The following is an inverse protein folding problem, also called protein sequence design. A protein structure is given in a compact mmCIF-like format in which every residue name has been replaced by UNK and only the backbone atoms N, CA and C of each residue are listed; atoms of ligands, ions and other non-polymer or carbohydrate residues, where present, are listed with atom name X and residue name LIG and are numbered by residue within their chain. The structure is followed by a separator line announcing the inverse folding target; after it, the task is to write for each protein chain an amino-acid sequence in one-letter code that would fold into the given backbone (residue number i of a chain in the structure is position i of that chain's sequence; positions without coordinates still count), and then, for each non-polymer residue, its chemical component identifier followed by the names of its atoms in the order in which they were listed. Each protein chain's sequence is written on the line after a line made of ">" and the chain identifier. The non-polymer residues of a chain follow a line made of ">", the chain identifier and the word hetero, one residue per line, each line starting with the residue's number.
data_IF_872220342011
#
_entry.id   IF_872220342011
#
_cell.length_a   1.000
_cell.length_b   1.000
_cell.length_c   1.000
_cell.angle_alpha   90.00
_cell.angle_beta   90.00
_cell.angle_gamma   90.00
#
_symmetry.space_group_name_H-M   'P 1'
#
loop_
_entity.id
_entity.type
_entity.pdbx_description
1 polymer ?
#
# COMPACT_ATOMS: atom_id res chain seq x y z
N UNK A 1 -24.27 16.38 -15.78
CA UNK A 1 -24.69 16.14 -14.22
C UNK A 1 -23.07 14.85 -13.72
N UNK A 2 -22.94 15.45 -12.59
CA UNK A 2 -21.60 14.72 -12.53
C UNK A 2 -21.33 13.18 -11.70
N UNK A 3 -20.96 12.62 -11.92
CA UNK A 3 -20.50 10.64 -11.85
C UNK A 3 -20.02 10.52 -10.14
N UNK A 4 -20.17 10.04 -8.96
CA UNK A 4 -19.77 9.43 -7.80
C UNK A 4 -18.96 8.68 -8.01
N UNK A 5 -17.59 8.68 -7.39
CA UNK A 5 -16.76 7.29 -7.71
C UNK A 5 -15.72 7.02 -6.54
N UNK A 6 -15.51 5.70 -6.38
CA UNK A 6 -15.24 4.69 -5.22
C UNK A 6 -13.94 4.21 -6.05
N UNK A 7 -12.66 4.35 -5.64
CA UNK A 7 -11.66 3.29 -5.52
C UNK A 7 -11.35 2.38 -4.48
N UNK A 8 -11.83 0.90 -5.20
CA UNK A 8 -12.12 -0.07 -4.29
C UNK A 8 -10.50 -1.04 -4.60
N UNK A 9 -10.52 -1.66 -3.39
CA UNK A 9 -9.75 -2.48 -2.96
C UNK A 9 -10.74 -3.98 -3.14
N UNK A 10 -10.68 -4.75 -4.04
CA UNK A 10 -11.72 -6.07 -4.02
C UNK A 10 -11.46 -6.94 -3.36
N UNK A 11 -9.92 -7.58 -2.73
CA UNK A 11 -9.95 -8.50 -2.28
C UNK A 11 -9.80 -8.48 -1.28
N UNK A 12 -9.82 -7.32 -0.25
CA UNK A 12 -10.03 -6.81 0.94
C UNK A 12 -10.66 -6.11 1.18
N UNK A 13 -12.22 -5.72 0.39
CA UNK A 13 -13.39 -5.12 0.22
C UNK A 13 -13.21 -3.50 0.98
N UNK A 14 -12.42 -2.89 0.58
CA UNK A 14 -12.08 -1.55 1.31
C UNK A 14 -11.78 -0.47 0.06
N UNK A 15 -12.25 0.46 0.49
CA UNK A 15 -12.19 1.69 -0.45
C UNK A 15 -11.31 2.79 0.25
N UNK A 16 -10.44 3.36 -0.66
CA UNK A 16 -9.52 4.59 -0.52
C UNK A 16 -10.38 5.63 0.29
N UNK A 17 -10.27 6.31 1.45
CA UNK A 17 -10.94 7.45 2.20
C UNK A 17 -10.30 8.61 1.21
N UNK A 18 -11.58 9.17 0.52
CA UNK A 18 -12.03 10.60 -0.67
C UNK A 18 -11.79 11.68 1.08
N UNK A 19 -10.82 13.05 0.40
CA UNK A 19 -11.33 13.78 1.29
C UNK A 19 -11.48 15.51 0.50
N UNK A 20 -11.29 14.73 -0.66
CA UNK A 20 -11.43 16.09 -1.40
C UNK A 20 -12.64 16.33 -2.54
N UNK A 21 -14.05 15.08 -2.16
CA UNK A 21 -14.98 14.95 -3.60
C UNK A 21 -15.25 13.87 -3.88
N UNK A 22 -15.60 12.84 -4.43
CA UNK A 22 -16.10 11.97 -4.59
C UNK A 22 -15.85 12.29 -6.50
N UNK A 23 -15.99 13.12 -7.25
CA UNK A 23 -16.08 13.22 -8.43
C UNK A 23 -14.28 12.86 -8.98
N UNK A 24 -13.97 12.24 -10.24
CA UNK A 24 -13.11 12.13 -10.72
C UNK A 24 -11.91 13.01 -10.77
N UNK A 25 -12.59 14.12 -11.33
CA UNK A 25 -11.59 15.49 -11.34
C UNK A 25 -10.87 16.21 -9.80
N UNK A 26 -11.86 15.82 -8.76
CA UNK A 26 -11.69 15.64 -7.42
C UNK A 26 -11.02 15.19 -7.07
N UNK A 27 -11.11 13.99 -7.33
CA UNK A 27 -10.02 12.78 -6.92
C UNK A 27 -8.60 13.33 -7.59
N UNK A 28 -8.63 13.15 -8.46
CA UNK A 28 -7.06 13.54 -8.88
C UNK A 28 -6.46 14.65 -8.48
N UNK A 29 -7.47 16.28 -8.45
CA UNK A 29 -6.32 17.13 -7.74
C UNK A 29 -6.60 17.29 -6.32
N UNK A 30 -7.51 16.21 -5.85
CA UNK A 30 -6.55 15.88 -4.19
C UNK A 30 -5.76 15.22 -4.25
N UNK A 31 -5.25 15.14 -2.75
CA UNK A 31 -4.20 14.40 -2.87
C UNK A 31 -4.65 12.75 -1.96
N UNK A 32 -5.79 12.55 -2.53
CA UNK A 32 -6.81 11.34 -1.98
C UNK A 32 -5.80 10.29 -3.02
N UNK A 33 -5.72 10.31 -4.47
CA UNK A 33 -5.03 9.01 -5.16
C UNK A 33 -3.48 9.19 -4.46
N UNK A 34 -2.88 10.19 -4.03
CA UNK A 34 -1.43 9.83 -3.66
C UNK A 34 -1.70 8.64 -2.30
N UNK A 35 -2.35 8.61 -1.45
CA UNK A 35 -2.38 7.73 -0.51
C UNK A 35 -2.13 6.51 -1.40
N UNK A 36 -2.48 5.46 -2.52
CA UNK A 36 -1.85 4.34 -3.12
C UNK A 36 -0.77 4.08 -3.28
N UNK A 37 0.15 5.42 -3.21
CA UNK A 37 1.59 5.52 -3.29
C UNK A 37 1.94 4.47 -2.11
N UNK A 38 1.48 4.92 -0.48
CA UNK A 38 1.87 4.23 0.25
C UNK A 38 1.07 2.92 0.29
N UNK A 39 -0.35 2.88 -0.17
CA UNK A 39 -0.84 1.21 0.21
C UNK A 39 -0.26 0.45 -0.70
N UNK A 40 0.30 0.92 -2.14
CA UNK A 40 0.93 -0.34 -2.75
C UNK A 40 2.34 -0.21 -2.91
N UNK A 41 2.98 0.20 -1.98
CA UNK A 41 4.35 0.23 -1.72
C UNK A 41 4.68 -0.67 -1.23
N UNK A 42 5.73 -2.20 -2.18
CA UNK A 42 6.31 -2.69 -2.10
C UNK A 42 7.62 -2.97 -2.42
N UNK A 43 8.41 -2.51 -0.98
CA UNK A 43 9.59 -2.08 -0.50
C UNK A 43 10.72 -3.30 -1.31
N UNK A 44 11.92 -2.83 -1.62
CA UNK A 44 13.07 -4.13 -2.34
C UNK A 44 13.38 -3.62 -1.21
N UNK A 45 13.40 -4.35 -0.04
CA UNK A 45 14.60 -4.87 1.04
C UNK A 45 15.34 -6.08 1.33
N UNK A 46 16.46 -6.28 1.54
CA UNK A 46 16.98 -7.42 1.73
C UNK A 46 15.87 -8.39 2.92
N UNK A 47 15.93 -9.63 2.67
CA UNK A 47 14.99 -10.53 3.50
C UNK A 47 15.98 -11.42 4.30
N UNK A 48 15.65 -10.41 5.84
CA UNK A 48 16.63 -10.62 6.63
C UNK A 48 16.47 -11.96 7.33
N UNK A 49 17.51 -13.03 7.71
CA UNK A 49 17.70 -13.82 7.51
C UNK A 49 19.15 -14.70 9.08
N UNK A 50 18.56 -15.17 9.92
CA UNK A 50 19.16 -15.84 11.09
C UNK A 50 19.49 -17.07 10.92
N UNK A 51 20.64 -17.73 11.33
CA UNK A 51 20.36 -19.13 11.16
C UNK A 51 20.32 -19.69 13.01
N UNK A 52 19.55 -20.76 12.41
CA UNK A 52 19.14 -21.22 14.08
C UNK A 52 19.98 -21.69 15.43
N UNK A 53 21.47 -21.71 14.47
CA UNK A 53 22.39 -21.21 15.31
C UNK A 53 22.80 -20.47 15.92
N UNK A 54 22.95 -19.37 15.70
CA UNK A 54 23.23 -18.03 16.60
C UNK A 54 21.68 -17.67 17.35
N UNK A 55 20.88 -17.95 16.77
CA UNK A 55 19.34 -17.85 18.02
C UNK A 55 19.56 -18.39 19.14
N UNK A 56 20.23 -20.06 19.20
CA UNK A 56 20.42 -21.12 20.18
C UNK A 56 21.47 -20.29 21.10
N UNK A 57 22.17 -19.75 20.70
CA UNK A 57 23.67 -19.30 21.25
C UNK A 57 23.37 -17.88 21.94
N UNK A 58 22.87 -17.52 21.76
CA UNK A 58 21.89 -15.83 21.63
C UNK A 58 20.62 -16.86 23.52
N UNK A 59 20.07 -17.56 23.49
CA UNK A 59 19.79 -18.02 24.41
C UNK A 59 20.03 -18.84 25.34
N UNK A 60 21.56 -19.10 25.38
CA UNK A 60 22.20 -19.77 26.28
C UNK A 60 22.98 -18.36 26.54
N UNK A 61 23.20 -17.32 26.29
CA UNK A 61 23.69 -16.33 26.64
C UNK A 61 22.93 -15.42 27.79
N UNK A 62 21.64 -15.43 27.15
CA UNK A 62 20.71 -14.37 28.23
C UNK A 62 19.63 -15.73 29.13
N UNK A 63 20.60 -16.81 29.35
CA UNK A 63 19.50 -17.57 30.60
C UNK A 63 19.35 -17.31 32.20
N UNK A 64 20.43 -15.86 32.73
CA UNK A 64 19.96 -15.00 34.04
C UNK A 64 18.66 -14.22 33.42
N UNK A 65 17.78 -14.46 32.47
CA UNK A 65 15.77 -14.11 32.50
C UNK A 65 15.41 -15.40 32.67
N UNK A 66 14.14 -15.11 33.77
CA UNK A 66 13.20 -15.73 34.16
C UNK A 66 12.52 -16.01 32.74
N UNK A 67 12.09 -15.28 31.83
CA UNK A 67 11.41 -15.73 30.36
C UNK A 67 12.28 -16.51 29.36
N UNK A 68 13.60 -15.97 29.50
CA UNK A 68 14.76 -16.82 28.40
C UNK A 68 14.86 -18.13 29.23
N UNK A 69 14.67 -18.38 30.41
CA UNK A 69 15.02 -20.15 30.18
C UNK A 69 13.50 -20.61 30.32
N UNK A 70 12.36 -20.17 29.98
CA UNK A 70 11.68 -20.90 29.54
C UNK A 70 11.67 -21.74 28.41
N UNK A 71 11.40 -23.00 28.64
CA UNK A 71 11.38 -24.22 27.63
C UNK A 71 10.58 -23.45 25.97
N UNK A 72 11.59 -23.76 25.28
CA UNK A 72 11.18 -23.35 23.12
C UNK A 72 9.77 -23.33 23.34
N UNK A 73 9.16 -24.47 23.74
CA UNK A 73 7.83 -24.67 23.46
C UNK A 73 6.66 -23.49 23.72
N UNK A 74 7.25 -23.01 25.39
CA UNK A 74 6.09 -22.07 26.09
C UNK A 74 6.86 -20.86 25.19
N UNK A 75 7.70 -20.69 24.85
CA UNK A 75 8.32 -18.96 24.02
C UNK A 75 7.51 -19.08 23.11
N UNK A 76 7.52 -19.90 21.89
CA UNK A 76 6.79 -20.00 20.93
C UNK A 76 5.36 -19.89 20.70
N UNK A 77 4.75 -20.42 21.80
CA UNK A 77 3.36 -19.72 22.18
C UNK A 77 2.75 -18.88 22.30
N UNK A 78 4.44 -18.17 23.01
CA UNK A 78 3.78 -16.49 23.67
C UNK A 78 4.22 -15.63 22.27
N UNK A 79 4.96 -16.20 21.27
CA UNK A 79 5.00 -15.53 20.18
C UNK A 79 3.92 -15.52 19.41
N UNK A 80 3.28 -16.63 19.17
CA UNK A 80 2.25 -17.16 17.78
C UNK A 80 0.92 -16.17 19.23
N UNK A 81 0.78 -16.10 19.78
CA UNK A 81 -0.63 -15.60 20.94
C UNK A 81 0.10 -14.15 20.41
N UNK A 82 1.26 -13.27 20.47
CA UNK A 82 0.89 -12.16 19.98
C UNK A 82 1.08 -11.52 18.83
N UNK A 83 1.65 -12.82 18.14
CA UNK A 83 1.11 -12.52 16.29
C UNK A 83 0.08 -12.41 15.84
N UNK A 84 -0.61 -13.71 16.34
CA UNK A 84 -1.72 -14.40 15.64
C UNK A 84 -3.15 -13.53 16.53
N UNK A 85 -2.71 -12.56 17.67
CA UNK A 85 -3.75 -11.90 18.15
C UNK A 85 -3.40 -10.80 17.79
N UNK A 86 -2.96 -10.25 16.85
CA UNK A 86 -2.21 -8.54 15.64
C UNK A 86 -2.31 -7.73 16.66
N UNK A 87 -1.15 -8.04 18.49
CA UNK A 87 -0.53 -7.20 18.79
C UNK A 87 0.99 -7.07 18.06
N UNK A 88 0.72 -6.19 17.04
CA UNK A 88 2.48 -6.17 16.68
C UNK A 88 3.01 -5.56 17.02
N UNK A 89 2.80 -4.04 17.71
CA UNK A 89 2.99 -2.91 18.29
C UNK A 89 4.27 -3.88 19.69
N UNK A 90 3.53 -4.66 20.34
CA UNK A 90 4.17 -5.40 21.80
C UNK A 90 4.98 -6.58 20.75
N UNK A 91 4.74 -6.98 19.75
CA UNK A 91 5.44 -7.92 19.14
C UNK A 91 6.71 -7.28 18.92
N UNK A 92 7.04 -6.00 17.94
CA UNK A 92 7.85 -4.89 17.93
C UNK A 92 8.87 -5.07 19.48
N UNK A 93 8.04 -4.42 20.20
CA UNK A 93 8.76 -3.73 21.61
C UNK A 93 9.06 -5.33 22.30
N UNK A 94 8.85 -6.34 22.13
CA UNK A 94 9.27 -7.78 22.61
C UNK A 94 11.10 -8.23 22.10
N UNK A 95 10.75 -7.87 20.93
CA UNK A 95 12.42 -8.66 19.82
C UNK A 95 12.84 -7.29 20.42
N UNK A 96 13.19 -6.23 20.84
CA UNK A 96 14.06 -5.24 20.99
C UNK A 96 14.28 -5.20 22.54
N UNK A 97 13.88 -6.44 23.78
CA UNK A 97 14.10 -6.66 24.69
C UNK A 97 15.60 -7.29 24.90
N UNK A 98 16.07 -8.01 24.17
CA UNK A 98 17.17 -8.48 24.35
C UNK A 98 18.02 -9.14 23.24
N UNK A 99 18.84 -9.64 22.76
CA UNK A 99 19.06 -10.28 21.34
C UNK A 99 19.17 -11.68 21.48
N UNK A 100 18.51 -12.79 22.07
CA UNK A 100 18.01 -13.39 22.08
C UNK A 100 16.04 -13.19 21.22
N UNK A 101 15.75 -13.27 21.73
CA UNK A 101 14.39 -12.13 21.08
C UNK A 101 14.42 -11.75 19.33
N UNK A 102 15.59 -10.78 19.71
CA UNK A 102 16.02 -9.64 18.31
C UNK A 102 16.19 -10.73 17.58
N UNK A 103 16.81 -11.84 17.84
CA UNK A 103 17.73 -12.83 16.75
C UNK A 103 16.38 -13.87 16.29
N UNK A 104 15.29 -13.88 16.99
CA UNK A 104 14.13 -15.06 16.75
C UNK A 104 13.23 -14.19 16.44
N UNK A 105 12.57 -13.55 16.43
CA UNK A 105 11.99 -12.20 15.82
C UNK A 105 12.03 -11.38 14.59
N UNK A 106 13.32 -10.79 14.72
CA UNK A 106 13.11 -10.10 13.53
C UNK A 106 13.02 -10.33 11.94
N UNK A 107 12.66 -11.68 12.01
CA UNK A 107 11.93 -11.85 10.10
C UNK A 107 10.75 -11.91 10.43
N UNK A 108 9.95 -12.37 11.33
CA UNK A 108 8.34 -11.67 11.48
C UNK A 108 8.59 -10.24 11.54
N UNK A 109 8.79 -9.75 12.36
CA UNK A 109 8.87 -8.14 12.54
C UNK A 109 9.44 -7.28 11.39
N UNK A 110 10.23 -7.95 10.03
CA UNK A 110 10.27 -7.67 8.91
C UNK A 110 8.98 -7.83 8.09
N UNK A 111 8.60 -8.99 8.22
CA UNK A 111 7.18 -9.32 7.59
C UNK A 111 6.30 -8.26 7.66
N UNK A 112 6.21 -7.68 9.61
CA UNK A 112 5.04 -6.99 9.47
C UNK A 112 5.37 -5.91 9.32
N UNK A 113 6.69 -5.23 9.30
CA UNK A 113 6.60 -3.77 8.68
C UNK A 113 6.89 -3.75 7.06
N UNK A 114 6.76 -5.03 6.45
CA UNK A 114 6.47 -5.11 5.17
C UNK A 114 4.79 -5.18 4.57
N UNK A 115 4.06 -6.04 5.83
CA UNK A 115 2.71 -5.66 5.70
C UNK A 115 2.02 -4.50 5.59
N UNK A 116 2.83 -3.60 6.73
CA UNK A 116 2.23 -1.78 7.20
C UNK A 116 2.77 -1.38 6.13
N UNK A 117 3.69 -1.29 4.93
CA UNK A 117 3.83 -0.69 4.34
C UNK A 117 3.48 -0.43 2.68
N UNK A 118 3.29 -1.49 2.74
CA UNK A 118 2.10 -1.97 1.27
C UNK A 118 1.13 -3.27 1.35
N UNK A 119 -0.07 -2.67 2.55
CA UNK A 119 -0.97 -3.55 2.80
C UNK A 119 -1.98 -3.69 1.36
N UNK A 120 -1.61 -3.55 0.30
CA UNK A 120 -2.44 -3.57 -0.78
C UNK A 120 -1.60 -4.33 -2.17
N UNK A 121 -0.55 -4.52 -1.52
CA UNK A 121 0.58 -5.24 -2.60
C UNK A 121 -0.27 -5.92 -3.46
N UNK A 122 0.18 -6.65 -4.63
CA UNK A 122 -0.51 -7.56 -5.06
C UNK A 122 -2.14 -7.45 -5.66
N UNK A 123 -2.99 -6.66 -4.74
CA UNK A 123 -4.74 -6.75 -4.95
C UNK A 123 -5.17 -6.13 -5.87
N UNK A 124 -6.65 -6.69 -6.69
CA UNK A 124 -6.87 -6.07 -7.45
C UNK A 124 -7.96 -4.92 -7.25
N UNK A 125 -7.49 -3.82 -8.20
CA UNK A 125 -7.76 -2.44 -7.62
C UNK A 125 -8.73 -1.95 -9.10
N UNK A 126 -10.01 -1.16 -8.50
CA UNK A 126 -11.07 -0.83 -9.46
C UNK A 126 -11.54 0.94 -9.19
N UNK A 127 -11.69 1.38 -9.75
CA UNK A 127 -12.04 2.90 -9.22
C UNK A 127 -13.56 3.22 -10.42
N UNK A 128 -14.46 2.50 -9.68
CA UNK A 128 -15.98 2.28 -9.92
C UNK A 128 -17.04 3.44 -9.45
N UNK A 129 -17.28 4.34 -10.73
CA UNK A 129 -18.48 5.58 -10.52
C UNK A 129 -20.06 4.63 -10.18
N UNK A 130 -20.88 5.64 -9.68
CA UNK A 130 -22.42 5.07 -8.83
C UNK A 130 -23.58 5.03 -10.43
N UNK A 131 -22.68 5.28 -11.47
CA UNK A 131 -23.82 4.85 -12.56
C UNK A 131 -22.99 3.76 -13.59
N UNK A 132 -22.38 3.11 -12.57
CA UNK A 132 -21.34 1.69 -13.37
C UNK A 132 -22.70 0.68 -13.67
N UNK A 133 -22.67 0.27 -14.78
CA UNK A 133 -23.95 -1.62 -14.81
C UNK A 133 -23.04 -1.97 -15.00
N UNK A 134 -22.95 -3.56 -14.01
CA UNK A 134 -21.67 -4.07 -13.48
C UNK A 134 -20.34 -4.17 -13.59
N UNK A 135 -19.36 -5.24 -14.08
CA UNK A 135 -18.12 -4.91 -13.40
C UNK A 135 -17.20 -5.52 -14.39
N UNK A 136 -16.14 -5.60 -14.40
CA UNK A 136 -15.46 -5.86 -16.36
C UNK A 136 -15.10 -7.71 -15.55
N UNK A 137 -15.55 -8.37 -16.79
CA UNK A 137 -15.27 -9.84 -17.00
C UNK A 137 -13.76 -10.27 -16.70
N UNK A 138 -14.39 -11.57 -15.58
CA UNK A 138 -13.30 -12.05 -15.35
C UNK A 138 -12.46 -11.75 -13.83
N UNK A 139 -12.96 -10.38 -13.55
CA UNK A 139 -13.00 -10.00 -12.17
C UNK A 139 -13.38 -10.66 -11.12
N UNK A 140 -14.10 -11.66 -10.80
CA UNK A 140 -14.82 -12.33 -10.02
C UNK A 140 -14.28 -13.97 -9.85
N UNK A 141 -14.27 -14.20 -9.00
CA UNK A 141 -14.47 -15.89 -8.76
C UNK A 141 -15.38 -16.43 -8.53
N UNK A 142 -15.75 -17.11 -9.13
CA UNK A 142 -17.01 -18.18 -8.90
C UNK A 142 -18.27 -18.09 -7.76
N UNK A 143 -16.89 -17.95 -6.69
CA UNK A 143 -17.62 -17.90 -5.00
C UNK A 143 -17.76 -16.25 -4.92
N UNK A 144 -17.50 -14.97 -5.68
CA UNK A 144 -17.66 -14.27 -5.65
C UNK A 144 -18.93 -13.84 -6.51
N UNK A 145 -18.56 -13.86 -7.46
CA UNK A 145 -20.44 -13.98 -8.58
C UNK A 145 -21.37 -14.59 -7.64
N UNK A 146 -21.12 -15.51 -7.03
CA UNK A 146 -22.48 -16.16 -5.99
C UNK A 146 -22.95 -15.50 -5.07
N UNK A 147 -21.79 -14.33 -4.11
CA UNK A 147 -21.94 -13.36 -3.01
C UNK A 147 -22.62 -12.09 -3.75
N UNK A 148 -21.68 -11.49 -4.93
CA UNK A 148 -22.65 -10.23 -5.70
C UNK A 148 -23.81 -10.31 -6.29
N UNK A 149 -24.22 -11.41 -6.54
CA UNK A 149 -26.07 -11.75 -7.18
C UNK A 149 -26.58 -11.55 -6.50
N UNK A 150 -26.43 -11.88 -4.92
CA UNK A 150 -27.15 -11.50 -3.88
C UNK A 150 -27.57 -9.88 -3.62
N UNK A 151 -26.45 -9.18 -3.40
CA UNK A 151 -26.27 -8.26 -2.93
C UNK A 151 -26.99 -7.07 -4.05
N UNK A 152 -27.08 -7.32 -5.24
CA UNK A 152 -28.05 -6.13 -6.10
C UNK A 152 -28.92 -6.72 -7.13
N UNK A 153 -30.05 -7.04 -6.23
CA UNK A 153 -31.63 -7.31 -7.08
C UNK A 153 -32.33 -6.02 -7.58
N UNK A 154 -31.57 -5.04 -6.60
CA UNK A 154 -31.93 -3.22 -7.19
C UNK A 154 -31.32 -2.17 -7.75
N UNK A 155 -29.90 -2.97 -7.71
CA UNK A 155 -28.72 -1.52 -8.23
C UNK A 155 -27.87 -1.96 -9.44
N UNK A 156 -27.01 -1.36 -10.19
CA UNK A 156 -26.73 -1.89 -11.48
C UNK A 156 -25.30 -2.40 -11.48
N UNK A 157 -24.99 -2.14 -10.11
CA UNK A 157 -23.11 -2.66 -9.46
C UNK A 157 -22.58 -3.05 -8.45
N UNK A 158 -22.73 -4.35 -8.02
CA UNK A 158 -22.26 -4.68 -6.59
C UNK A 158 -21.33 -4.52 -6.11
N UNK A 159 -20.17 -3.92 -6.49
CA UNK A 159 -18.89 -3.08 -6.28
C UNK A 159 -19.31 -2.13 -5.80
N UNK A 160 -20.36 -1.07 -6.16
CA UNK A 160 -20.02 0.41 -5.53
C UNK A 160 -20.90 0.36 -4.23
N UNK A 161 -21.61 -1.06 -4.35
CA UNK A 161 -22.54 -1.44 -2.90
C UNK A 161 -22.24 -1.87 -2.00
N UNK A 162 -20.51 -2.36 -2.15
CA UNK A 162 -20.61 -3.53 -1.09
C UNK A 162 -20.12 -2.81 0.22
N UNK A 163 -20.58 -3.25 0.82
CA UNK A 163 -20.74 -2.70 2.43
C UNK A 163 -19.10 -2.54 2.91
N UNK A 164 -19.00 -1.19 2.72
CA UNK A 164 -17.91 -0.39 2.86
C UNK A 164 -17.22 -0.31 4.25
N UNK A 165 -17.11 -1.43 5.58
CA UNK A 165 -16.67 -1.36 6.73
C UNK A 165 -15.38 -0.91 7.16
N UNK A 166 -14.69 -0.76 5.97
CA UNK A 166 -13.00 -0.01 6.52
C UNK A 166 -12.92 1.03 5.00
N UNK A 167 -12.66 2.49 5.58
CA UNK A 167 -11.70 3.39 4.85
C UNK A 167 -10.14 2.79 5.13
N UNK A 168 -9.55 3.04 3.80
CA UNK A 168 -7.85 2.58 3.85
C UNK A 168 -7.44 4.43 3.68
N UNK A 169 -6.48 4.45 4.64
CA UNK A 169 -5.39 5.58 4.79
C UNK A 169 -3.84 5.03 4.75
N UNK A 170 -3.27 5.35 3.67
CA UNK A 170 -2.22 5.19 3.50
C UNK A 170 -1.25 6.15 4.26
N UNK A 171 -0.13 6.02 4.73
CA UNK A 171 1.35 7.26 5.11
C UNK A 171 0.97 8.55 4.40
N UNK A 172 0.26 9.26 3.62
CA UNK A 172 0.74 10.05 2.62
C UNK A 172 -1.15 11.05 3.18
N UNK A 173 -1.79 10.16 3.57
CA UNK A 173 -3.32 10.91 3.99
C UNK A 173 -3.02 12.54 4.18
N UNK A 174 -3.48 13.37 3.56
CA UNK A 174 -3.72 14.73 4.29
C UNK A 174 -4.48 14.70 5.40
N UNK A 175 -4.02 14.06 6.79
CA UNK A 175 -5.17 14.09 7.83
C UNK A 175 -6.24 15.84 8.11
N UNK A 176 -7.37 15.05 7.56
CA UNK A 176 -8.16 16.18 6.83
C UNK A 176 -9.64 15.74 7.59
N UNK A 177 -9.55 16.14 9.18
CA UNK A 177 -10.76 15.58 9.80
C UNK A 177 -11.70 16.51 9.71
N UNK A 178 -12.51 16.88 8.83
CA UNK A 178 -13.87 17.22 8.52
C UNK A 178 -15.49 16.82 8.75
N UNK A 179 -15.02 15.48 8.89
CA UNK A 179 -16.45 14.03 9.65
C UNK A 179 -16.36 13.67 10.58
N UNK A 180 -16.95 13.80 11.64
CA UNK A 180 -16.41 12.19 12.63
C UNK A 180 -17.57 11.30 11.95
N UNK A 181 -17.16 9.95 12.56
CA UNK A 181 -18.19 8.72 12.30
C UNK A 181 -17.39 7.67 12.35
N UNK A 182 -16.67 7.22 10.67
CA UNK A 182 -16.56 5.87 10.11
C UNK A 182 -15.56 5.36 10.57
N UNK A 183 -15.11 4.34 11.33
CA UNK A 183 -14.18 3.82 11.53
C UNK A 183 -12.93 3.57 10.45
N UNK A 184 -11.70 3.87 10.34
CA UNK A 184 -10.58 3.14 9.40
C UNK A 184 -9.57 3.13 9.60
N UNK A 185 -8.94 2.63 8.84
CA UNK A 185 -7.35 1.58 9.26
C UNK A 185 -6.40 2.74 8.42
N UNK A 186 -5.45 2.81 9.37
CA UNK A 186 -4.01 3.59 8.87
C UNK A 186 -3.40 2.51 8.62
N UNK A 187 -2.33 2.46 8.00
CA UNK A 187 -1.54 2.02 7.34
C UNK A 187 -0.09 2.56 7.33
N UNK A 188 0.70 2.08 7.57
CA UNK A 188 2.48 2.58 7.58
C UNK A 188 2.37 3.37 9.00
N UNK A 189 1.65 3.81 9.52
CA UNK A 189 1.88 4.40 10.42
C UNK A 189 2.94 3.21 12.09
N UNK A 190 3.25 2.48 12.16
CA UNK A 190 3.16 1.29 13.10
C UNK A 190 4.67 1.66 13.17
N UNK A 191 5.71 1.76 12.66
CA UNK A 191 6.65 2.32 13.18
C UNK A 191 7.23 3.43 13.93
N UNK A 192 5.86 4.48 13.68
CA UNK A 192 5.81 5.56 14.22
C UNK A 192 5.29 5.62 15.13
N UNK A 193 3.93 4.56 15.78
CA UNK A 193 3.34 4.46 16.98
C UNK A 193 4.40 3.70 17.96
N UNK A 194 5.09 2.73 17.79
CA UNK A 194 6.32 2.06 17.84
C UNK A 194 7.29 3.12 18.74
N UNK A 195 7.71 4.01 18.12
CA UNK A 195 8.62 5.12 18.11
C UNK A 195 8.37 5.96 19.29
N UNK A 196 6.94 6.19 19.25
CA UNK A 196 6.23 6.92 20.00
C UNK A 196 5.95 6.56 21.56
N UNK A 197 5.80 5.14 21.47
CA UNK A 197 5.72 4.62 22.82
C UNK A 197 7.25 4.13 23.63
N UNK A 198 8.57 4.39 22.67
CA UNK A 198 9.53 3.97 22.81
C UNK A 198 10.12 5.39 23.31
N UNK A 199 9.64 6.60 23.41
CA UNK A 199 10.82 8.18 23.27
C UNK A 199 10.90 8.57 24.61
N UNK A 200 10.34 8.13 25.69
CA UNK A 200 10.70 8.83 27.31
C UNK A 200 12.13 7.94 27.70
N UNK A 201 12.81 6.82 26.71
CA UNK A 201 13.77 6.30 27.29
C UNK A 201 14.71 6.48 26.26
N UNK A 202 15.76 6.74 26.26
CA UNK A 202 16.55 7.21 25.07
C UNK A 202 17.34 5.98 24.42
N UNK A 203 17.97 5.03 25.23
CA UNK A 203 18.10 3.79 24.73
C UNK A 203 17.48 2.79 23.98
N UNK A 204 16.28 2.69 24.20
CA UNK A 204 15.14 2.10 23.57
C UNK A 204 14.95 2.32 22.52
N UNK A 205 15.21 3.89 21.92
CA UNK A 205 14.84 4.54 20.91
C UNK A 205 15.86 4.38 20.05
N UNK A 206 17.27 4.21 20.41
CA UNK A 206 18.33 4.24 19.64
C UNK A 206 18.51 2.63 19.27
N UNK A 207 18.12 1.28 20.09
CA UNK A 207 18.06 0.55 19.72
C UNK A 207 16.76 -0.29 18.63
N UNK A 208 15.72 0.69 18.94
CA UNK A 208 14.75 0.41 17.63
C UNK A 208 15.17 1.22 16.08
N UNK A 209 15.70 2.67 16.18
CA UNK A 209 16.14 3.01 15.47
C UNK A 209 17.17 2.15 14.32
N UNK A 210 18.32 1.50 15.22
CA UNK A 210 18.98 0.32 15.05
C UNK A 210 18.59 -0.56 14.13
N UNK A 211 17.11 -1.15 14.64
CA UNK A 211 16.40 -2.45 14.22
C UNK A 211 15.78 -2.09 12.84
N UNK A 212 15.31 -1.06 12.60
CA UNK A 212 14.33 -0.30 11.39
C UNK A 212 15.51 -0.36 10.58
N UNK A 213 17.08 0.54 10.79
CA UNK A 213 18.16 0.66 10.11
C UNK A 213 18.21 -1.15 9.33
N UNK A 214 18.53 -2.18 10.08
CA UNK A 214 18.26 -3.19 9.39
C UNK A 214 17.53 -4.38 8.76
N UNK A 215 16.13 -3.61 8.92
CA UNK A 215 15.32 -4.43 8.68
C UNK A 215 14.94 -3.99 7.43
N UNK A 216 15.28 -2.37 7.14
CA UNK A 216 14.45 -1.90 6.04
C UNK A 216 15.94 -1.70 5.37
N UNK A 217 17.00 -2.18 5.39
CA UNK A 217 18.07 -2.37 4.45
C UNK A 217 17.57 -2.50 2.69
N UNK A 218 18.15 -1.44 2.09
CA UNK A 218 17.92 -2.02 1.01
C UNK A 218 19.70 -2.32 0.27
N UNK A 219 19.94 -3.11 -0.87
CA UNK A 219 21.06 -3.82 -1.44
C UNK A 219 21.98 -2.39 -1.93
N UNK A 220 23.01 -2.45 -1.71
CA UNK A 220 23.63 -1.74 -1.73
C UNK A 220 24.35 -1.59 -3.27
N UNK A 221 24.25 -2.33 -3.87
CA UNK A 221 24.77 -2.11 -5.54
C UNK A 221 24.24 -1.93 -6.41
N UNK A 222 22.69 -1.52 -5.76
CA UNK A 222 21.77 -1.00 -6.84
C UNK A 222 21.89 0.26 -7.24
N UNK A 223 21.82 0.44 -8.25
CA UNK A 223 22.40 1.85 -8.86
C UNK A 223 21.10 2.30 -9.22
N UNK A 224 21.30 4.34 -8.11
CA UNK A 224 20.45 5.12 -7.90
C UNK A 224 19.28 4.81 -9.04
N UNK A 225 19.12 5.06 -10.29
CA UNK A 225 18.45 5.06 -11.37
C UNK A 225 17.49 3.43 -11.35
N UNK A 226 17.64 2.73 -10.85
CA UNK A 226 17.32 1.41 -10.62
C UNK A 226 17.10 1.23 -9.25
N UNK A 227 16.18 2.25 -8.17
CA UNK A 227 15.74 2.44 -7.34
C UNK A 227 14.54 3.22 -7.06
N UNK A 228 14.34 3.63 -8.50
CA UNK A 228 13.25 4.94 -8.73
C UNK A 228 11.94 4.02 -8.50
N UNK A 229 10.70 4.33 -8.31
CA UNK A 229 9.82 4.03 -7.95
C UNK A 229 9.22 3.87 -9.60
N UNK A 230 8.50 2.60 -9.78
CA UNK A 230 7.51 1.86 -10.83
C UNK A 230 6.09 1.69 -9.98
N UNK A 231 5.11 1.81 -10.54
CA UNK A 231 3.98 1.27 -10.82
C UNK A 231 3.71 0.23 -11.43
N UNK A 232 3.46 -0.84 -11.20
CA UNK A 232 3.52 -2.27 -11.78
C UNK A 232 2.22 -2.89 -11.92
N UNK A 233 1.68 -3.20 -13.37
CA UNK A 233 0.30 -3.69 -13.72
C UNK A 233 0.84 -5.29 -13.63
N UNK A 234 0.60 -6.32 -12.62
CA UNK A 234 1.13 -7.59 -12.35
C UNK A 234 0.21 -8.84 -13.35
N UNK A 235 -0.81 -8.10 -14.27
CA UNK A 235 -1.39 -8.99 -14.86
C UNK A 235 -0.75 -8.78 -16.18
N UNK A 236 -0.94 -7.39 -17.04
CA UNK A 236 -0.25 -6.62 -18.25
C UNK A 236 0.92 -7.12 -18.36
N UNK A 237 1.85 -7.56 -17.03
CA UNK A 237 3.40 -6.53 -17.78
C UNK A 237 3.57 -4.87 -18.04
N UNK A 238 2.87 -4.60 -17.92
CA UNK A 238 3.15 -3.08 -18.15
C UNK A 238 3.70 -2.07 -16.69
N UNK A 239 4.31 -1.34 -17.05
CA UNK A 239 4.24 0.04 -15.59
C UNK A 239 5.29 0.95 -16.65
N UNK A 240 4.20 2.00 -15.38
CA UNK A 240 4.74 3.92 -15.15
C UNK A 240 5.30 3.86 -14.12
N UNK A 241 6.27 4.65 -15.15
CA UNK A 241 7.72 5.37 -13.80
C UNK A 241 6.91 6.96 -13.29
N UNK A 242 7.25 6.83 -12.13
CA UNK A 242 6.98 7.51 -11.01
C UNK A 242 7.82 8.86 -11.43
N UNK A 243 9.37 9.01 -11.59
CA UNK A 243 9.62 9.92 -12.26
C UNK A 243 9.22 10.82 -13.88
N UNK A 244 8.47 9.62 -14.76
CA UNK A 244 8.36 10.07 -15.92
C UNK A 244 6.79 11.51 -15.53
N UNK A 245 5.80 10.61 -14.71
CA UNK A 245 4.85 11.43 -14.05
C UNK A 245 5.32 12.92 -13.24
N UNK A 246 6.01 12.85 -12.44
CA UNK A 246 6.90 14.10 -11.83
C UNK A 246 7.55 14.71 -12.72
N UNK A 247 7.59 14.65 -13.87
CA UNK A 247 8.34 15.64 -14.68
C UNK A 247 7.57 16.32 -15.61
N UNK A 248 6.13 15.58 -15.62
CA UNK A 248 5.29 15.84 -16.54
C UNK A 248 4.83 17.29 -16.58
N UNK A 249 3.97 18.22 -17.12
CA UNK A 249 3.44 19.17 -16.93
C UNK A 249 3.11 19.65 -15.65
N UNK A 250 2.41 18.44 -15.05
CA UNK A 250 1.54 19.11 -14.16
C UNK A 250 2.00 18.36 -12.73
N UNK A 251 3.05 17.25 -12.91
CA UNK A 251 4.07 16.17 -11.71
C UNK A 251 2.51 15.72 -11.03
N UNK A 252 2.05 14.89 -11.96
CA UNK A 252 1.53 13.35 -11.10
C UNK A 252 2.15 12.85 -10.45
N UNK A 253 0.89 11.99 -9.66
CA UNK A 253 1.36 10.47 -8.52
C UNK A 253 1.20 9.11 -9.90
N UNK A 254 2.11 8.42 -8.93
CA UNK A 254 1.55 7.22 -9.67
C UNK A 254 0.11 6.56 -8.75
N UNK A 255 -0.90 6.87 -8.11
CA UNK A 255 -1.81 6.80 -7.58
C UNK A 255 -2.68 7.40 -8.71
N UNK A 256 -2.33 8.80 -9.20
CA UNK A 256 -3.91 9.34 -10.12
C UNK A 256 -3.61 8.27 -11.26
N UNK A 257 -2.32 7.50 -11.57
CA UNK A 257 -2.28 6.95 -13.12
C UNK A 257 -3.25 5.85 -12.51
N UNK A 258 -2.85 5.27 -11.64
CA UNK A 258 -4.11 3.79 -11.06
C UNK A 258 -5.23 4.50 -11.53
N UNK A 259 -5.75 5.56 -11.09
CA UNK A 259 -7.48 6.19 -11.03
C UNK A 259 -7.92 5.86 -12.66
N UNK A 260 -7.04 6.55 -13.32
CA UNK A 260 -7.33 6.63 -14.84
C UNK A 260 -7.12 5.39 -15.64
N UNK A 261 -6.11 4.46 -15.25
CA UNK A 261 -6.25 3.26 -15.92
C UNK A 261 -7.44 2.15 -15.30
N UNK A 262 -7.59 2.48 -13.98
CA UNK A 262 -8.76 1.29 -13.50
C UNK A 262 -10.18 2.02 -13.10
N UNK A 263 -10.51 2.91 -14.24
CA UNK A 263 -12.05 3.81 -14.21
C UNK A 263 -13.40 2.58 -14.63
N UNK A 264 -14.01 2.40 -14.30
CA UNK A 264 -15.09 1.69 -14.74
C UNK A 264 -16.59 2.10 -14.71
N UNK A 265 -17.54 2.74 -16.04
CA UNK A 265 -18.43 2.98 -15.81
C UNK A 265 -18.60 2.63 -17.53
N UNK A 266 -20.21 2.46 -17.71
CA UNK A 266 -20.81 2.81 -18.65
C UNK A 266 -21.36 4.27 -19.40
N UNK A 267 -21.67 4.97 -18.40
CA UNK A 267 -22.06 6.37 -18.41
C UNK A 267 -20.54 7.60 -18.29
N UNK A 268 -20.87 8.42 -19.81
CA UNK A 268 -19.70 8.91 -19.51
C UNK A 268 -19.60 10.27 -19.42
N UNK A 269 -20.73 10.62 -18.13
CA UNK A 269 -20.94 11.91 -17.42
C UNK A 269 -19.57 11.88 -16.63
N UNK A 270 -18.31 13.34 -16.70
CA UNK A 270 -17.62 13.61 -15.49
C UNK A 270 -16.35 12.85 -15.58
N UNK A 271 -16.73 11.96 -16.85
CA UNK A 271 -15.26 11.29 -17.34
C UNK A 271 -14.66 12.38 -18.23
N UNK A 272 -14.85 13.63 -19.07
CA UNK A 272 -14.37 14.37 -19.56
C UNK A 272 -14.27 14.20 -20.89
N UNK A 273 -13.04 12.94 -20.89
CA UNK A 273 -12.53 12.59 -22.68
C UNK A 273 -12.37 10.86 -22.03
N UNK A 274 -11.96 10.54 -20.98
CA UNK A 274 -11.38 9.33 -20.38
C UNK A 274 -12.54 8.28 -20.95
N UNK A 275 -12.74 7.26 -21.41
CA UNK A 275 -12.87 5.79 -21.57
C UNK A 275 -13.35 5.56 -20.25
N UNK A 276 -15.21 5.35 -20.02
CA UNK A 276 -15.25 4.85 -19.00
C UNK A 276 -14.97 3.38 -18.94
N UNK A 277 -14.94 2.74 -19.45
CA UNK A 277 -13.85 1.29 -19.58
C UNK A 277 -12.81 1.04 -19.60
N UNK A 278 -11.77 1.45 -17.82
CA UNK A 278 -10.23 1.04 -18.21
C UNK A 278 -9.96 0.34 -18.49
N UNK A 279 -8.58 -0.11 -19.26
CA UNK A 279 -8.08 -1.49 -19.34
C UNK A 279 -7.54 -2.14 -18.21
N UNK A 280 -7.19 -1.53 -16.98
CA UNK A 280 -6.86 -1.92 -16.28
C UNK A 280 -7.82 -2.38 -14.85
N UNK A 281 -9.57 -2.17 -14.97
CA UNK A 281 -9.90 -1.89 -14.18
C UNK A 281 -10.19 -3.51 -13.55
N UNK A 282 -10.11 -3.66 -12.24
CA UNK A 282 -9.47 -4.82 -11.76
C UNK A 282 -8.59 -5.55 -11.51
N UNK A 283 -7.43 -5.17 -12.05
CA UNK A 283 -6.07 -5.59 -12.19
C UNK A 283 -5.77 -5.51 -10.82
N UNK A 284 -4.27 -6.73 -10.88
CA UNK A 284 -3.63 -6.35 -9.84
C UNK A 284 -2.47 -5.53 -9.72
N UNK A 285 -1.65 -4.82 -8.56
CA UNK A 285 -1.01 -3.36 -9.17
C UNK A 285 0.16 -3.94 -7.41
N UNK A 286 1.45 -3.39 -8.25
CA UNK A 286 1.93 -3.02 -7.00
C UNK A 286 2.88 -1.87 -7.02
N UNK A 287 4.00 -1.20 -6.37
CA UNK A 287 4.32 0.35 -6.71
C UNK A 287 6.04 -0.53 -6.38
N UNK A 288 6.95 -0.51 -7.33
CA UNK A 288 8.34 -1.50 -6.54
C UNK A 288 9.58 -0.10 -7.15
N UNK A 289 10.79 -1.34 -7.04
CA UNK A 289 11.61 -0.73 -7.88
C UNK A 289 11.95 -0.01 -9.25
N UNK A 290 12.41 -0.22 -10.01
CA UNK A 290 13.19 0.29 -11.30
C UNK A 290 13.12 -1.22 -11.54
N UNK A 291 14.68 -1.54 -10.65
CA UNK A 291 15.23 -2.67 -10.56
C UNK A 291 14.21 -4.16 -10.92
N UNK A 292 13.22 -4.06 -10.77
CA UNK A 292 12.10 -5.22 -10.90
C UNK A 292 11.85 -5.13 -12.11
N UNK A 293 11.53 -4.23 -13.11
CA UNK A 293 11.19 -4.84 -14.42
C UNK A 293 12.29 -4.15 -15.21
N UNK A 294 13.15 -4.82 -15.16
CA UNK A 294 14.77 -4.22 -15.96
C UNK A 294 14.71 -5.67 -16.84
N UNK A 295 13.75 -6.27 -16.87
CA UNK A 295 13.92 -7.56 -17.92
C UNK A 295 12.87 -7.44 -19.14
N UNK A 296 13.38 -7.78 -20.27
CA UNK A 296 12.13 -7.71 -21.55
C UNK A 296 10.52 -8.02 -21.46
N UNK A 297 10.44 -8.71 -20.80
CA UNK A 297 9.23 -8.61 -20.31
C UNK A 297 8.31 -7.54 -19.90
N UNK A 298 8.55 -6.65 -19.77
CA UNK A 298 7.86 -5.29 -19.07
C UNK A 298 7.59 -4.19 -19.92
N UNK A 299 6.55 -3.59 -19.99
CA UNK A 299 6.24 -2.42 -21.05
C UNK A 299 6.31 -1.65 -20.46
N UNK A 300 6.94 -0.53 -21.14
CA UNK A 300 6.87 0.93 -20.17
C UNK A 300 5.34 1.54 -20.90
N UNK A 301 4.39 2.07 -20.44
CA UNK A 301 3.04 3.02 -20.46
C UNK A 301 3.19 4.08 -19.91
N UNK A 302 4.03 4.99 -19.67
CA UNK A 302 4.30 6.50 -18.99
C UNK A 302 3.47 7.44 -19.67
N UNK A 303 4.41 7.40 -21.14
CA UNK A 303 3.78 8.29 -21.68
C UNK A 303 2.11 8.39 -22.10
N UNK A 304 1.61 7.03 -22.04
CA UNK A 304 0.11 6.78 -22.56
C UNK A 304 -0.55 7.02 -20.95
N UNK A 305 0.35 7.03 -19.65
CA UNK A 305 -0.37 7.27 -18.80
C UNK A 305 -0.49 8.88 -18.55
N UNK A 306 0.94 9.33 -19.11
CA UNK A 306 0.85 10.63 -19.05
C UNK A 306 -0.78 11.73 -19.31
N UNK A 307 -0.66 10.93 -20.67
CA UNK A 307 -1.82 11.54 -21.85
C UNK A 307 -3.17 11.17 -21.13
N UNK A 308 -3.63 9.96 -20.81
CA UNK A 308 -4.61 10.10 -20.14
C UNK A 308 -4.94 10.65 -18.87
N UNK A 309 -3.80 11.15 -18.41
CA UNK A 309 -4.12 11.62 -17.26
C UNK A 309 -4.43 13.81 -17.68
N UNK A 310 -3.61 13.80 -18.65
CA UNK A 310 -4.07 15.22 -19.25
C UNK A 310 -5.40 15.21 -19.96
N UNK A 311 -5.66 14.19 -20.28
CA UNK A 311 -7.50 13.74 -20.77
C UNK A 311 -7.72 14.52 -19.55
N UNK A 312 -8.02 13.67 -18.34
CA UNK A 312 -8.43 13.71 -17.67
C UNK A 312 -8.72 14.76 -16.44
N UNK A 313 -7.54 15.93 -16.43
CA UNK A 313 -7.41 17.17 -15.97
C UNK A 313 -7.78 18.07 -16.89
N UNK A 314 -7.75 18.00 -17.97
CA UNK A 314 -8.12 19.42 -18.95
C UNK A 314 -7.79 20.56 -18.48
N UNK A 315 -6.54 20.92 -18.46
CA UNK A 315 -5.82 22.12 -17.99
C UNK A 315 -5.99 22.76 -16.76
N UNK A 316 -6.97 22.17 -16.14
CA UNK A 316 -7.49 22.86 -14.60
C UNK A 316 -6.25 22.93 -13.77
N UNK A 317 -5.56 21.98 -13.74
CA UNK A 317 -4.18 21.93 -12.51
C UNK A 317 -3.34 23.16 -12.84
N UNK A 318 -3.64 23.99 -11.86
CA UNK A 318 -2.49 25.15 -12.05
C UNK A 318 -1.03 24.47 -11.10
N UNK A 319 0.04 24.34 -12.27
CA UNK A 319 1.65 24.11 -11.87
C UNK A 319 1.61 23.59 -10.31
N UNK A 320 1.29 22.70 -9.86
CA UNK A 320 1.90 21.19 -8.65
C UNK A 320 3.30 21.78 -8.77
N UNK A 321 4.69 22.21 -8.50
CA UNK A 321 5.67 21.71 -8.44
C UNK A 321 6.00 20.36 -7.15
N UNK A 322 5.69 19.33 -7.83
CA UNK A 322 6.16 18.18 -6.78
C UNK A 322 7.65 18.27 -6.54
N UNK A 323 7.84 18.36 -5.16
CA UNK A 323 9.59 18.16 -5.40
C UNK A 323 9.83 16.91 -5.93
N UNK A 324 10.76 16.73 -6.62
CA UNK A 324 11.29 15.36 -7.09
C UNK A 324 11.78 14.31 -6.19
N UNK A 325 11.87 15.29 -4.39
CA UNK A 325 11.79 13.97 -3.27
C UNK A 325 11.05 13.33 -2.88
N UNK A 326 10.83 12.75 -3.95
CA UNK A 326 9.61 11.85 -3.36
C UNK A 326 10.26 10.98 -2.34
N UNK A 327 9.11 10.06 -1.53
CA UNK A 327 10.15 9.19 -0.59
C UNK A 327 11.54 8.67 -1.01
N UNK A 328 12.54 9.41 -0.70
CA UNK A 328 14.05 8.47 -1.06
C UNK A 328 13.55 6.81 -0.52
N UNK A 329 13.34 6.29 -1.12
CA UNK A 329 13.34 4.44 -0.68
C UNK A 329 15.10 4.18 0.04
N UNK A 330 15.13 4.48 1.11
CA UNK A 330 16.16 4.55 1.83
C UNK A 330 16.66 5.67 2.99
N UNK A 331 15.72 5.23 4.03
CA UNK A 331 15.93 5.89 5.54
C UNK A 331 15.15 5.80 6.34
#
# INVERSE_FOLDING_TARGET
>A
MGQYWHLLNIDKRCIVRNVGGLKLIEFIFSKSAEQLVGLLSNPYWLKFNISSNLVRESKKKSLGSLLTSLPQEIIDMIVSLLFDGRNHDDFICLSLTCTYFFRLLAGKVQEIIIEDTGPWVGDRLIFVGDYADGYPANIATPEEEAVWDKISPEYNNPLYEMDHQTAAEGPLAAVSSFTPEDPFIVWGDRLKLVRERLKEERESLECFDRLVQLLMHTPDKVEPAMRRAVLRNLDTHEYVRDEALANSRYAYSLGEAVVVFTTWTQDGSGLQDLSGEGEWAGHHFDISAMATVADEQWVDVSDVAIDKLEMASRGSRKNGGRRLEGPTWGC
#
